data_IF_979881617284
#
_entry.id   IF_979881617284
#
_cell.length_a   1.000
_cell.length_b   1.000
_cell.length_c   1.000
_cell.angle_alpha   90.00
_cell.angle_beta   90.00
_cell.angle_gamma   90.00
#
_symmetry.space_group_name_H-M   'P 1'
#
loop_
_entity.id
_entity.type
_entity.pdbx_description
1 polymer ?
#
# COMPACT_ATOMS: atom_id res chain seq x y z
N UNK A 1 -22.87 -9.32 7.59
CA UNK A 1 -21.58 -10.31 7.16
C UNK A 1 -20.67 -9.74 6.25
N UNK A 2 -21.05 -9.41 4.75
CA UNK A 2 -19.96 -8.99 4.16
C UNK A 2 -18.65 -8.52 4.53
N UNK A 3 -19.31 -7.31 5.92
CA UNK A 3 -18.09 -6.54 6.26
C UNK A 3 -16.98 -7.19 7.47
N UNK A 4 -17.82 -8.06 7.96
CA UNK A 4 -17.31 -9.19 9.23
C UNK A 4 -15.70 -9.27 7.65
N UNK A 5 -16.67 -10.60 7.32
CA UNK A 5 -15.74 -11.30 6.45
C UNK A 5 -14.61 -10.47 5.71
N UNK A 6 -15.06 -9.01 5.04
CA UNK A 6 -13.74 -8.02 4.74
C UNK A 6 -12.82 -7.56 5.78
N UNK A 7 -13.01 -7.47 6.59
CA UNK A 7 -12.30 -7.22 8.04
C UNK A 7 -11.49 -8.19 8.48
N UNK A 8 -12.27 -9.50 8.42
CA UNK A 8 -11.15 -10.36 8.63
C UNK A 8 -9.84 -11.05 7.72
N UNK A 9 -10.62 -10.83 6.51
CA UNK A 9 -9.57 -11.12 5.11
C UNK A 9 -8.27 -9.99 5.46
N UNK A 10 -9.22 -8.78 5.48
CA UNK A 10 -8.51 -7.23 5.37
C UNK A 10 -7.08 -7.60 7.00
N UNK A 11 -7.62 -7.97 7.76
CA UNK A 11 -6.64 -8.46 8.65
C UNK A 11 -5.58 -9.28 8.54
N UNK A 12 -5.93 -10.46 8.18
CA UNK A 12 -4.92 -11.25 7.84
C UNK A 12 -4.02 -10.98 6.38
N UNK A 13 -4.83 -10.04 5.48
CA UNK A 13 -3.66 -9.55 4.51
C UNK A 13 -2.78 -8.63 5.56
N UNK A 14 -3.58 -7.52 5.80
CA UNK A 14 -2.61 -6.84 7.21
C UNK A 14 -1.77 -7.45 7.77
N UNK A 15 -1.33 -8.92 8.40
CA UNK A 15 -0.60 -9.13 8.65
C UNK A 15 0.58 -9.85 8.00
N UNK A 16 0.28 -10.12 6.66
CA UNK A 16 1.05 -10.68 6.08
C UNK A 16 1.97 -8.91 5.47
N UNK A 17 1.61 -8.21 5.04
CA UNK A 17 2.44 -6.70 4.69
C UNK A 17 3.61 -6.93 5.20
N UNK A 18 3.76 -6.77 6.49
CA UNK A 18 5.20 -6.34 7.60
C UNK A 18 5.70 -7.41 7.26
N UNK A 19 5.48 -9.03 7.19
CA UNK A 19 6.17 -10.17 7.08
C UNK A 19 6.91 -10.31 5.53
N UNK A 20 6.35 -9.63 4.64
CA UNK A 20 6.70 -9.78 3.31
C UNK A 20 7.71 -8.86 2.87
N UNK A 21 6.99 -7.56 3.59
CA UNK A 21 8.21 -6.65 3.63
C UNK A 21 9.45 -6.65 4.23
N UNK A 22 9.56 -7.54 5.71
CA UNK A 22 10.88 -7.10 5.89
C UNK A 22 11.56 -8.52 5.46
N UNK A 23 10.76 -9.60 4.85
CA UNK A 23 11.67 -10.80 3.90
C UNK A 23 12.23 -9.78 2.47
N UNK A 24 11.71 -9.17 2.30
CA UNK A 24 12.09 -8.23 0.93
C UNK A 24 13.47 -7.48 0.87
N UNK A 25 13.51 -6.68 2.31
CA UNK A 25 14.20 -5.47 3.00
C UNK A 25 15.59 -6.18 3.48
N UNK A 26 15.27 -7.18 4.23
CA UNK A 26 16.26 -7.49 5.34
C UNK A 26 16.58 -9.15 4.76
N UNK A 27 15.79 -9.97 4.32
CA UNK A 27 16.14 -11.48 4.06
C UNK A 27 16.20 -11.45 2.71
N UNK A 28 16.95 -12.74 2.31
CA UNK A 28 16.48 -13.42 0.80
C UNK A 28 15.19 -13.96 1.64
N UNK A 29 14.07 -13.86 0.26
CA UNK A 29 12.56 -13.79 -0.30
C UNK A 29 12.78 -15.80 0.18
N UNK A 30 12.11 -16.39 0.87
CA UNK A 30 12.20 -17.59 1.19
C UNK A 30 10.44 -17.65 1.07
N UNK A 31 9.70 -18.31 -0.16
CA UNK A 31 7.97 -18.39 0.14
C UNK A 31 8.03 -19.52 0.94
N UNK A 32 8.75 -20.47 1.48
CA UNK A 32 8.35 -21.83 2.56
C UNK A 32 8.95 -21.38 3.75
N UNK A 33 9.86 -20.03 4.16
CA UNK A 33 10.00 -19.68 5.16
C UNK A 33 8.71 -19.60 6.28
N UNK A 34 8.24 -20.30 7.51
CA UNK A 34 7.04 -20.59 8.06
C UNK A 34 7.62 -18.96 9.09
N UNK A 35 6.13 -18.35 9.28
CA UNK A 35 6.10 -17.49 10.56
C UNK A 35 7.24 -17.78 11.42
N UNK A 36 8.04 -16.71 12.33
CA UNK A 36 9.06 -17.34 13.21
C UNK A 36 9.07 -16.09 14.37
N UNK A 37 9.15 -16.00 15.55
CA UNK A 37 9.49 -15.01 16.32
C UNK A 37 11.02 -14.61 15.85
N UNK A 38 11.19 -13.23 15.71
CA UNK A 38 12.24 -12.71 15.32
C UNK A 38 13.69 -12.22 16.28
N UNK A 39 13.54 -12.88 17.61
CA UNK A 39 14.01 -13.27 18.84
C UNK A 39 14.86 -14.16 19.09
N UNK A 40 13.83 -15.35 18.93
CA UNK A 40 13.88 -17.05 19.22
C UNK A 40 14.18 -17.90 18.17
N UNK A 41 13.91 -17.19 17.05
CA UNK A 41 13.46 -17.96 16.00
C UNK A 41 12.71 -19.29 15.96
N UNK A 42 11.60 -19.29 17.21
CA UNK A 42 10.66 -20.71 17.54
C UNK A 42 9.61 -19.89 16.07
N UNK A 43 9.47 -21.33 15.36
CA UNK A 43 7.99 -21.01 14.61
C UNK A 43 7.16 -21.58 15.02
N UNK A 44 5.94 -20.03 14.75
CA UNK A 44 5.00 -19.93 15.51
C UNK A 44 3.48 -20.92 14.78
N UNK A 45 2.66 -21.21 15.44
CA UNK A 45 2.22 -22.11 15.76
C UNK A 45 0.68 -21.25 15.15
N UNK A 46 0.01 -21.95 13.90
CA UNK A 46 -1.15 -21.19 13.65
C UNK A 46 -2.25 -20.40 14.53
N UNK A 47 -2.37 -20.88 15.76
CA UNK A 47 -3.31 -20.42 16.55
C UNK A 47 -2.43 -18.68 16.93
N UNK A 48 -1.78 -18.52 16.83
CA UNK A 48 -0.63 -17.48 17.19
C UNK A 48 -0.59 -16.42 15.78
N UNK A 49 -1.08 -17.25 14.99
CA UNK A 49 -1.06 -16.40 13.75
C UNK A 49 -2.59 -15.60 13.54
N UNK A 50 -3.41 -16.11 14.11
CA UNK A 50 -4.54 -15.63 14.29
C UNK A 50 -4.65 -13.70 14.24
N UNK A 51 -4.70 -12.85 13.24
CA UNK A 51 -4.91 -11.83 13.99
C UNK A 51 -5.66 -11.47 15.09
N UNK A 52 -5.28 -10.58 15.35
CA UNK A 52 -5.95 -9.12 16.84
C UNK A 52 -5.96 -10.05 17.93
N UNK A 53 -6.55 -11.63 17.61
CA UNK A 53 -6.75 -12.51 18.42
C UNK A 53 -5.70 -12.92 18.82
N UNK A 54 -4.66 -13.32 18.66
CA UNK A 54 -3.03 -13.36 19.17
C UNK A 54 -2.97 -12.78 19.87
N UNK A 55 -2.50 -11.61 19.17
CA UNK A 55 -1.95 -10.48 20.03
C UNK A 55 -2.76 -9.87 21.26
N UNK A 56 -4.19 -10.06 21.09
CA UNK A 56 -4.96 -9.56 22.42
C UNK A 56 -4.59 -11.19 23.39
N UNK A 57 -4.80 -11.95 23.10
CA UNK A 57 -4.63 -13.22 23.88
C UNK A 57 -2.89 -13.51 24.61
N UNK A 58 -2.35 -13.12 23.73
CA UNK A 58 -0.64 -13.15 24.04
C UNK A 58 -0.23 -11.76 24.52
N UNK A 59 -0.96 -10.51 24.64
CA UNK A 59 -0.49 -9.58 25.18
C UNK A 59 0.67 -8.70 24.13
N UNK A 60 0.67 -9.51 22.79
CA UNK A 60 1.68 -8.91 22.12
C UNK A 60 3.35 -9.95 22.61
N UNK A 61 3.14 -10.85 23.02
CA UNK A 61 4.33 -11.32 23.67
C UNK A 61 4.86 -12.50 23.02
N UNK A 62 5.67 -13.10 22.81
CA UNK A 62 6.25 -14.49 22.40
C UNK A 62 6.06 -15.40 23.67
N UNK A 63 4.78 -16.39 23.32
CA UNK A 63 4.93 -17.56 23.90
C UNK A 63 5.90 -18.29 24.51
N UNK A 64 7.37 -18.31 23.67
CA UNK A 64 8.39 -19.06 23.86
C UNK A 64 9.60 -18.41 24.85
N UNK A 65 9.69 -16.86 24.21
CA UNK A 65 10.45 -16.63 24.86
C UNK A 65 10.03 -15.15 25.58
N UNK A 66 8.84 -14.89 25.60
CA UNK A 66 8.28 -13.68 26.49
C UNK A 66 8.72 -12.64 25.68
N UNK A 67 9.71 -12.57 25.00
CA UNK A 67 9.65 -10.96 24.60
C UNK A 67 8.54 -10.01 23.51
N UNK A 68 8.63 -9.14 23.73
CA UNK A 68 7.41 -8.01 22.85
C UNK A 68 7.58 -8.01 22.05
N UNK A 69 6.12 -8.55 21.31
CA UNK A 69 6.40 -8.51 19.19
C UNK A 69 6.12 -6.69 19.29
N UNK A 70 7.07 -6.40 17.80
CA UNK A 70 6.56 -5.19 17.41
C UNK A 70 4.81 -4.83 17.35
N UNK A 71 4.41 -3.49 17.79
CA UNK A 71 3.71 -3.24 17.13
C UNK A 71 3.06 -2.74 16.54
N UNK A 72 3.99 -2.74 15.24
CA UNK A 72 3.81 -2.89 13.65
C UNK A 72 2.54 -3.83 13.36
N UNK A 73 2.84 -5.12 13.44
CA UNK A 73 2.16 -6.17 13.20
C UNK A 73 0.53 -5.77 13.98
N UNK A 74 0.13 -5.55 14.69
CA UNK A 74 -1.06 -5.26 15.29
C UNK A 74 -1.97 -4.32 14.55
N UNK A 75 -1.17 -3.00 14.11
CA UNK A 75 -1.51 -1.67 13.77
C UNK A 75 -1.86 -2.52 12.14
N UNK A 76 -0.52 -2.85 11.41
CA UNK A 76 -1.03 -3.18 10.18
C UNK A 76 -2.25 -4.22 9.58
N UNK A 77 -2.69 -5.38 11.03
CA UNK A 77 -3.77 -5.86 10.72
C UNK A 77 -4.95 -4.98 11.26
N UNK A 78 -4.73 -4.09 12.14
CA UNK A 78 -6.07 -3.37 12.52
C UNK A 78 -6.35 -2.23 11.12
N UNK A 79 -5.07 -1.98 10.62
CA UNK A 79 -5.22 -0.92 9.10
C UNK A 79 -5.64 -1.93 7.97
N UNK A 80 -5.10 -3.09 7.40
CA UNK A 80 -5.81 -3.88 6.45
C UNK A 80 -7.03 -4.07 6.91
N UNK A 81 -8.08 -4.69 7.50
CA UNK A 81 -9.17 -5.08 8.08
C UNK A 81 -10.16 -3.59 8.00
N UNK A 82 -9.56 -1.79 8.80
CA UNK A 82 -10.42 -1.16 7.80
C UNK A 82 -10.19 -0.98 6.35
N UNK A 83 -9.32 -1.09 5.74
CA UNK A 83 -8.97 -0.48 4.18
C UNK A 83 -9.92 -1.57 3.77
N UNK A 84 -10.37 -2.77 3.84
CA UNK A 84 -11.20 -3.72 3.80
C UNK A 84 -12.21 -3.16 3.62
N UNK A 85 -12.65 -2.97 4.76
CA UNK A 85 -14.33 -2.48 4.98
C UNK A 85 -14.32 -1.31 3.85
N UNK A 86 -13.19 -0.17 3.92
CA UNK A 86 -13.88 1.40 2.88
C UNK A 86 -14.13 0.60 1.49
N UNK A 87 -12.80 -0.57 1.20
CA UNK A 87 -13.53 -0.88 -0.37
C UNK A 87 -14.79 -1.65 -0.61
N UNK A 88 -14.59 -2.40 0.21
CA UNK A 88 -16.19 -3.00 0.32
C UNK A 88 -17.30 -2.52 0.61
N UNK A 89 -17.54 -1.32 1.59
CA UNK A 89 -18.10 0.09 1.57
C UNK A 89 -18.49 0.95 -0.10
N UNK A 90 -17.20 1.15 -0.61
CA UNK A 90 -17.51 1.32 -1.81
C UNK A 90 -17.47 0.43 -3.49
N UNK A 91 -17.36 -0.29 -3.23
CA UNK A 91 -17.65 -1.36 -3.79
C UNK A 91 -19.45 -1.87 -4.15
N UNK A 92 -20.04 -1.45 -2.83
CA UNK A 92 -21.66 -1.53 -2.69
C UNK A 92 -22.33 -0.15 -3.21
N UNK A 93 -21.74 1.06 -2.99
CA UNK A 93 -22.09 2.00 -3.34
C UNK A 93 -22.11 2.36 -4.83
N UNK A 94 -20.64 2.07 -5.57
CA UNK A 94 -20.52 1.71 -7.15
C UNK A 94 -20.86 0.76 -7.83
N UNK A 95 -21.71 -0.15 -6.74
CA UNK A 95 -21.89 -1.72 -7.61
C UNK A 95 -20.80 -1.90 -8.68
N UNK A 96 -19.63 -2.22 -8.28
CA UNK A 96 -18.43 -2.84 -8.64
C UNK A 96 -18.92 -4.40 -9.03
N UNK A 97 -18.40 -4.85 -9.82
CA UNK A 97 -18.60 -6.33 -10.48
C UNK A 97 -16.99 -6.69 -9.30
N UNK A 98 -17.50 -8.26 -8.99
CA UNK A 98 -16.66 -9.13 -8.13
C UNK A 98 -14.80 -8.95 -8.81
N UNK A 99 -14.60 -8.93 -9.77
CA UNK A 99 -13.62 -9.29 -10.37
C UNK A 99 -12.88 -7.54 -10.73
N UNK A 100 -13.53 -6.47 -10.43
CA UNK A 100 -12.65 -5.16 -10.04
C UNK A 100 -12.53 -4.63 -8.57
N UNK A 101 -13.25 -5.86 -8.05
CA UNK A 101 -12.98 -5.47 -6.39
C UNK A 101 -11.88 -6.27 -6.04
N UNK A 102 -11.54 -7.43 -6.37
CA UNK A 102 -10.38 -8.14 -6.46
C UNK A 102 -9.11 -7.49 -7.32
N UNK A 103 -8.96 -7.06 -8.37
CA UNK A 103 -7.81 -6.39 -8.42
C UNK A 103 -7.71 -5.11 -8.09
N UNK A 104 -8.18 -4.26 -7.56
CA UNK A 104 -8.49 -3.19 -6.49
C UNK A 104 -7.99 -3.62 -5.50
N UNK A 105 -8.36 -4.61 -4.60
CA UNK A 105 -7.92 -5.37 -3.88
C UNK A 105 -6.22 -5.81 -3.51
N UNK A 106 -6.09 -6.47 -4.93
CA UNK A 106 -4.66 -6.87 -4.96
C UNK A 106 -3.46 -5.58 -5.16
N UNK A 107 -3.93 -4.67 -5.91
CA UNK A 107 -3.23 -3.57 -6.14
C UNK A 107 -3.14 -3.15 -4.95
N UNK A 108 -4.15 -2.49 -3.66
CA UNK A 108 -4.27 -1.96 -2.72
C UNK A 108 -2.61 -2.53 -1.60
N UNK A 109 -3.06 -4.52 -1.61
CA UNK A 109 -2.16 -5.25 -0.72
C UNK A 109 -0.40 -5.04 -1.73
N UNK A 110 -0.04 -4.78 -2.99
CA UNK A 110 0.70 -4.75 -3.53
C UNK A 110 1.16 -2.84 -2.93
N UNK A 111 0.56 -2.09 -3.16
CA UNK A 111 1.00 -0.79 -2.65
C UNK A 111 1.82 -1.05 -0.81
N UNK A 112 0.37 -1.48 -0.21
CA UNK A 112 1.00 -1.62 1.42
C UNK A 112 2.15 -2.16 1.37
N UNK A 113 2.46 -3.10 0.78
CA UNK A 113 4.24 -4.20 0.52
C UNK A 113 4.92 -2.84 0.39
N UNK A 114 4.86 -2.27 -0.44
CA UNK A 114 5.73 -1.33 -1.68
C UNK A 114 5.96 -0.22 0.14
N UNK A 115 4.92 0.28 0.08
CA UNK A 115 4.74 1.37 1.22
C UNK A 115 5.67 1.07 2.70
N UNK A 116 5.11 -0.24 2.98
CA UNK A 116 6.53 -1.05 4.26
C UNK A 116 7.99 -1.05 3.69
N UNK A 117 8.35 -1.21 2.82
CA UNK A 117 9.60 -1.20 2.36
C UNK A 117 10.44 0.00 2.06
N UNK A 118 9.50 0.76 1.74
CA UNK A 118 10.04 1.98 1.28
C UNK A 118 9.98 2.68 3.05
N UNK A 119 9.12 2.40 3.95
CA UNK A 119 9.40 2.85 5.52
C UNK A 119 10.22 2.69 6.12
N UNK A 120 11.07 1.61 5.45
CA UNK A 120 12.11 0.50 6.61
C UNK A 120 13.49 0.90 5.69
N UNK A 121 13.85 0.90 4.63
CA UNK A 121 14.55 1.15 3.96
C UNK A 121 14.35 2.26 2.70
N UNK A 122 13.89 2.65 2.58
CA UNK A 122 13.50 4.01 1.61
C UNK A 122 14.08 3.64 0.08
N UNK A 123 13.90 2.07 -0.46
CA UNK A 123 13.58 1.47 -1.24
C UNK A 123 12.35 0.67 -1.92
N UNK A 124 12.24 0.23 -3.18
CA UNK A 124 11.05 -0.10 -3.61
C UNK A 124 11.16 -0.89 -4.37
N UNK A 125 11.52 -2.35 -4.25
CA UNK A 125 11.38 -3.48 -5.10
C UNK A 125 10.82 -3.02 -6.64
N UNK A 126 11.91 -3.07 -7.69
CA UNK A 126 11.23 -3.19 -9.53
C UNK A 126 9.92 -4.16 -9.35
N UNK A 127 10.33 -5.62 -9.12
CA UNK A 127 9.26 -6.60 -9.19
C UNK A 127 8.07 -6.45 -8.97
N UNK A 128 8.01 -5.61 -7.94
CA UNK A 128 6.56 -5.13 -6.99
C UNK A 128 6.06 -4.16 -7.63
N UNK A 129 6.45 -3.03 -8.07
CA UNK A 129 6.42 -2.04 -9.26
C UNK A 129 6.23 -2.86 -10.78
N UNK A 130 6.74 -4.11 -11.31
CA UNK A 130 6.01 -5.02 -12.02
C UNK A 130 4.93 -5.65 -11.92
N UNK A 131 4.76 -6.49 -11.04
CA UNK A 131 3.71 -6.94 -10.60
C UNK A 131 2.40 -6.15 -10.67
N UNK A 132 2.41 -4.69 -10.33
CA UNK A 132 1.43 -3.87 -10.50
C UNK A 132 0.35 -3.95 -11.65
N UNK A 133 1.63 -4.04 -12.94
CA UNK A 133 0.96 -3.69 -14.44
C UNK A 133 0.02 -4.56 -14.95
N UNK A 134 -0.14 -5.32 -14.24
CA UNK A 134 -1.15 -6.56 -15.48
C UNK A 134 -2.59 -6.14 -14.34
N UNK A 135 -2.46 -5.75 -13.35
CA UNK A 135 -3.75 -5.16 -12.43
C UNK A 135 -4.02 -4.01 -12.69
N UNK A 136 -3.45 -2.68 -12.85
CA UNK A 136 -3.61 -1.76 -13.22
C UNK A 136 -3.75 -1.50 -14.89
N UNK A 137 -3.42 -2.13 -16.04
CA UNK A 137 -3.64 -2.76 -17.00
C UNK A 137 -5.36 -2.92 -17.15
N UNK A 138 -5.83 -4.57 -16.50
CA UNK A 138 -6.75 -4.29 -16.33
C UNK A 138 -7.65 -3.97 -15.92
N UNK A 139 -7.71 -3.29 -14.82
CA UNK A 139 -8.47 -1.77 -14.30
C UNK A 139 -8.40 -0.71 -15.23
N UNK A 140 -7.63 -0.73 -16.19
CA UNK A 140 -8.00 0.39 -16.96
C UNK A 140 -9.22 0.39 -18.44
N UNK A 141 -9.38 -1.14 -18.35
CA UNK A 141 -10.78 -1.77 -19.29
C UNK A 141 -11.74 -0.83 -18.34
N UNK A 142 -11.94 -0.69 -17.30
CA UNK A 142 -13.09 0.02 -16.50
C UNK A 142 -13.26 0.89 -16.70
N UNK A 143 -12.27 1.83 -17.03
CA UNK A 143 -12.24 3.03 -17.05
C UNK A 143 -13.06 3.65 -18.81
N UNK A 144 -13.77 4.49 -18.57
CA UNK A 144 -13.73 5.02 -20.05
C UNK A 144 -12.73 5.97 -20.81
N UNK A 145 -12.60 5.61 -22.06
CA UNK A 145 -11.31 6.12 -22.59
C UNK A 145 -11.39 7.06 -23.62
N UNK A 146 -10.87 8.53 -22.40
CA UNK A 146 -10.98 9.31 -23.39
C UNK A 146 -9.99 9.49 -24.34
N UNK A 147 -9.79 9.70 -25.31
CA UNK A 147 -8.22 10.20 -25.95
C UNK A 147 -7.28 10.91 -26.07
N UNK A 148 -7.98 11.70 -24.74
CA UNK A 148 -7.04 12.95 -23.87
C UNK A 148 -6.20 12.16 -22.74
N UNK A 149 -7.09 11.36 -21.96
CA UNK A 149 -6.01 10.62 -20.87
C UNK A 149 -4.88 10.02 -21.14
N UNK A 150 -4.44 9.20 -22.02
CA UNK A 150 -3.04 8.90 -22.65
C UNK A 150 -2.41 9.94 -22.86
N UNK A 151 -2.49 10.92 -23.66
CA UNK A 151 -1.96 12.37 -23.70
C UNK A 151 -1.42 13.07 -22.22
N UNK A 152 -2.43 13.02 -21.27
CA UNK A 152 -2.42 14.07 -19.87
C UNK A 152 -0.84 13.26 -19.08
N UNK A 153 -1.09 11.82 -19.43
CA UNK A 153 -0.36 10.43 -18.79
C UNK A 153 0.71 11.17 -19.10
N UNK A 154 1.02 10.85 -20.65
CA UNK A 154 1.98 11.04 -21.17
C UNK A 154 2.76 12.53 -20.25
N UNK A 155 2.19 13.63 -20.87
CA UNK A 155 2.53 14.62 -20.56
C UNK A 155 3.09 14.79 -18.99
N UNK A 156 1.98 14.32 -17.83
CA UNK A 156 2.35 14.65 -16.95
C UNK A 156 3.58 13.62 -16.22
N UNK A 157 3.70 12.48 -16.89
CA UNK A 157 4.95 11.67 -16.38
C UNK A 157 6.13 12.33 -17.12
N UNK A 158 6.40 12.78 -18.32
CA UNK A 158 7.39 13.24 -19.21
C UNK A 158 7.74 14.89 -18.13
N UNK A 159 6.71 15.79 -17.41
CA UNK A 159 6.70 16.40 -16.58
C UNK A 159 7.70 15.97 -15.47
N UNK A 160 7.30 14.96 -14.89
CA UNK A 160 7.54 14.61 -13.56
C UNK A 160 9.05 13.73 -14.07
N UNK A 161 9.44 13.02 -15.08
CA UNK A 161 10.99 13.05 -15.20
C UNK A 161 12.14 14.10 -15.52
N UNK A 162 11.12 15.43 -16.47
CA UNK A 162 11.90 16.55 -16.35
C UNK A 162 12.33 17.03 -14.99
N UNK A 163 11.50 17.19 -14.39
CA UNK A 163 11.85 17.64 -12.51
C UNK A 163 12.76 16.41 -12.64
N UNK A 164 13.10 15.31 -12.33
CA UNK A 164 13.59 14.77 -11.60
C UNK A 164 15.49 14.84 -12.40
N UNK A 165 15.63 15.01 -13.64
CA UNK A 165 16.45 15.00 -14.29
C UNK A 165 17.07 16.74 -13.90
N UNK A 166 16.13 17.42 -13.75
CA UNK A 166 16.30 19.08 -13.36
C UNK A 166 17.44 19.04 -11.20
N UNK A 167 16.02 18.12 -10.42
CA UNK A 167 16.47 17.93 -9.39
C UNK A 167 16.74 16.66 -9.03
N UNK A 168 17.46 16.05 -9.21
CA UNK A 168 17.56 14.97 -8.90
C UNK A 168 17.23 14.29 -7.44
N UNK A 169 17.41 14.85 -6.18
CA UNK A 169 17.10 14.69 -4.58
C UNK A 169 15.38 14.90 -4.53
N UNK A 170 14.43 15.49 -5.61
CA UNK A 170 13.29 15.99 -5.53
C UNK A 170 12.19 14.72 -4.95
N UNK A 171 12.52 13.83 -6.34
CA UNK A 171 11.84 12.99 -6.86
C UNK A 171 12.39 11.58 -7.04
N UNK A 172 12.12 10.56 -5.99
CA UNK A 172 12.38 9.15 -6.50
C UNK A 172 12.13 8.58 -7.95
N UNK A 173 12.90 7.88 -8.60
CA UNK A 173 12.59 7.13 -9.86
C UNK A 173 11.28 6.01 -9.64
N UNK A 174 11.24 5.55 -8.64
CA UNK A 174 10.52 4.77 -8.07
C UNK A 174 9.26 5.09 -7.75
N UNK A 175 8.75 6.45 -7.47
CA UNK A 175 7.30 7.17 -7.35
C UNK A 175 6.65 7.29 -8.40
N UNK A 176 7.87 8.01 -9.31
CA UNK A 176 7.27 8.20 -10.69
C UNK A 176 6.97 7.25 -12.10
N UNK A 177 7.29 5.86 -11.33
CA UNK A 177 7.09 4.75 -12.01
C UNK A 177 5.45 4.11 -11.39
N UNK A 178 5.71 4.51 -10.26
CA UNK A 178 4.43 4.22 -9.44
C UNK A 178 3.61 4.92 -9.87
N UNK A 179 3.59 6.04 -9.72
CA UNK A 179 2.52 7.24 -10.56
C UNK A 179 1.98 6.86 -11.46
N UNK A 180 3.01 6.76 -12.46
CA UNK A 180 2.11 6.28 -14.15
C UNK A 180 1.38 4.82 -14.06
N UNK A 181 1.66 3.70 -13.18
CA UNK A 181 1.16 2.65 -13.36
C UNK A 181 -0.27 3.29 -12.37
N UNK A 182 -0.35 3.87 -11.56
CA UNK A 182 -1.40 4.16 -10.70
C UNK A 182 -2.59 4.88 -11.54
N UNK A 183 -2.22 5.56 -12.36
CA UNK A 183 -2.81 6.56 -13.18
C UNK A 183 -3.35 5.68 -14.05
N UNK A 184 -2.80 4.81 -14.93
CA UNK A 184 -4.04 3.65 -15.63
C UNK A 184 -5.25 3.48 -15.01
N UNK A 185 -5.13 3.03 -13.61
CA UNK A 185 -6.35 2.57 -13.16
C UNK A 185 -7.58 3.20 -12.75
N UNK A 186 -7.29 4.75 -12.57
CA UNK A 186 -7.90 5.71 -12.37
C UNK A 186 -8.19 6.65 -13.17
N UNK A 187 -9.74 7.18 -13.33
CA UNK A 187 -10.24 8.01 -14.35
C UNK A 187 -9.35 9.52 -14.17
N UNK A 188 -9.56 10.16 -15.21
CA UNK A 188 -8.39 11.28 -15.93
C UNK A 188 -8.86 12.52 -14.46
N UNK A 189 -10.19 12.67 -14.04
CA UNK A 189 -10.18 13.99 -12.65
C UNK A 189 -9.56 13.31 -11.37
N UNK A 190 -9.60 11.85 -11.52
CA UNK A 190 -8.35 11.32 -10.35
C UNK A 190 -7.18 11.81 -10.47
N UNK A 191 -6.37 12.03 -11.20
CA UNK A 191 -5.22 12.02 -11.41
C UNK A 191 -4.54 13.31 -10.69
N UNK A 192 -5.25 14.43 -10.84
CA UNK A 192 -5.05 15.91 -10.24
C UNK A 192 -5.35 15.56 -8.95
N UNK A 193 -6.57 14.89 -8.15
CA UNK A 193 -6.22 14.47 -6.88
C UNK A 193 -5.61 13.78 -6.14
N UNK A 194 -5.34 12.81 -6.84
CA UNK A 194 -4.25 11.89 -6.42
C UNK A 194 -2.72 12.41 -6.43
N UNK A 195 -2.29 13.36 -7.35
CA UNK A 195 -0.98 13.70 -6.73
C UNK A 195 -1.09 14.88 -6.15
N UNK A 196 -2.32 16.03 -5.61
CA UNK A 196 -2.77 17.04 -4.24
C UNK A 196 -2.41 16.28 -3.21
N UNK A 197 -3.13 15.30 -2.91
CA UNK A 197 -3.25 14.27 -1.83
C UNK A 197 -1.83 13.85 -1.32
N UNK A 198 -1.42 13.23 -2.41
CA UNK A 198 -0.32 12.15 -2.07
C UNK A 198 0.79 13.53 -1.68
N UNK A 199 1.32 14.93 -2.51
CA UNK A 199 1.82 15.75 -2.01
C UNK A 199 1.51 16.40 -0.44
N UNK A 200 0.32 16.52 -0.28
CA UNK A 200 -0.44 17.02 0.87
C UNK A 200 -0.23 16.22 2.06
N UNK A 201 -0.03 14.63 2.14
CA UNK A 201 0.43 13.71 2.57
C UNK A 201 2.29 14.10 3.14
N UNK A 202 2.55 13.71 2.26
CA UNK A 202 4.09 13.83 2.10
C UNK A 202 4.61 14.82 3.05
N UNK A 203 4.00 16.19 2.75
CA UNK A 203 4.24 17.34 3.29
C UNK A 203 3.60 17.16 5.21
N UNK A 204 2.55 16.97 5.11
CA UNK A 204 2.56 16.40 7.02
C UNK A 204 3.60 15.23 7.40
N UNK A 205 3.80 14.44 6.50
CA UNK A 205 4.85 13.36 7.35
C UNK A 205 6.33 14.04 7.36
N UNK A 206 6.47 14.90 6.52
CA UNK A 206 7.60 16.16 6.57
C UNK A 206 7.59 16.89 8.52
N UNK A 207 6.50 17.37 8.12
CA UNK A 207 5.98 18.31 9.52
C UNK A 207 6.29 18.07 10.78
N UNK A 208 5.57 16.27 10.72
CA UNK A 208 5.56 15.38 11.84
C UNK A 208 7.28 15.43 12.42
N UNK A 209 8.19 15.55 11.52
CA UNK A 209 9.42 14.79 12.01
C UNK A 209 10.31 16.28 11.93
N UNK A 210 10.60 17.24 12.49
CA UNK A 210 10.94 18.70 12.10
C UNK A 210 12.84 18.52 12.19
N UNK A 211 13.15 17.69 12.80
CA UNK A 211 14.59 17.33 12.85
C UNK A 211 15.17 16.58 11.91
N UNK A 212 14.47 16.04 10.72
CA UNK A 212 15.32 15.56 9.78
C UNK A 212 14.82 16.17 8.37
N UNK A 213 14.97 17.36 8.47
CA UNK A 213 14.22 17.79 6.76
C UNK A 213 15.44 17.85 5.86
N UNK A 214 16.87 17.30 6.10
CA UNK A 214 17.57 16.33 5.53
C UNK A 214 17.57 15.30 5.18
N UNK A 215 17.17 14.40 5.47
CA UNK A 215 16.40 12.78 5.68
C UNK A 215 15.84 12.76 4.45
N UNK A 216 15.83 11.62 3.35
CA UNK A 216 14.85 11.15 2.65
C UNK A 216 13.57 10.81 3.35
N UNK A 217 12.78 11.20 2.45
CA UNK A 217 10.99 11.04 2.97
C UNK A 217 10.76 9.79 2.06
N UNK A 218 10.05 8.44 2.86
CA UNK A 218 9.15 7.43 2.49
C UNK A 218 7.87 8.39 1.51
N UNK A 219 8.22 8.22 0.40
CA UNK A 219 6.88 8.71 0.00
C UNK A 219 6.12 7.93 -0.37
N UNK A 220 5.77 6.87 -0.85
CA UNK A 220 5.50 5.38 -1.39
C UNK A 220 4.00 5.47 -0.11
N UNK A 221 4.23 5.56 0.86
CA UNK A 221 3.30 5.62 2.32
C UNK A 221 2.13 6.36 1.79
N UNK A 222 2.74 7.68 1.77
CA UNK A 222 1.46 9.17 0.92
C UNK A 222 0.79 8.48 -0.35
N UNK A 223 1.85 7.87 -1.25
CA UNK A 223 0.82 7.50 -2.44
C UNK A 223 -0.22 6.45 -2.35
N UNK A 224 0.10 5.74 -1.49
CA UNK A 224 -0.54 4.25 -1.22
C UNK A 224 -2.12 4.82 -0.60
N UNK A 225 -1.95 5.98 0.45
CA UNK A 225 -3.00 6.46 1.05
C UNK A 225 -3.41 7.28 0.15
N UNK A 226 -3.14 8.10 -0.40
CA UNK A 226 -3.61 9.24 -1.38
C UNK A 226 -4.66 8.15 -2.33
N UNK A 227 -4.17 7.09 -3.03
CA UNK A 227 -4.48 6.18 -3.72
C UNK A 227 -6.03 5.79 -3.24
N UNK A 228 -5.48 5.11 -2.01
CA UNK A 228 -7.16 4.61 -1.36
C UNK A 228 -8.17 5.80 -0.83
N UNK A 229 -7.43 6.93 -0.49
CA UNK A 229 -8.56 7.89 -0.71
C UNK A 229 -9.90 8.72 -1.88
N UNK A 230 -8.70 8.21 -2.75
CA UNK A 230 -9.30 9.15 -4.31
C UNK A 230 -10.31 8.00 -4.75
N UNK A 231 -10.14 6.60 -4.35
CA UNK A 231 -10.72 5.45 -4.75
C UNK A 231 -12.29 5.32 -4.01
N UNK A 232 -12.19 5.62 -2.51
CA UNK A 232 -13.28 6.12 -1.61
C UNK A 232 -13.45 7.20 -1.61
N UNK A 233 -13.24 7.98 -1.53
CA UNK A 233 -13.72 9.63 -1.69
C UNK A 233 -14.20 10.34 -3.20
N UNK A 234 -13.58 9.79 -4.04
CA UNK A 234 -14.07 10.57 -5.39
C UNK A 234 -15.30 10.22 -5.90
N UNK A 235 -15.88 9.51 -5.40
CA UNK A 235 -17.34 9.39 -6.23
C UNK A 235 -18.73 10.08 -5.35
N UNK A 236 -17.83 11.23 -3.95
CA UNK A 236 -18.61 12.10 -3.75
C UNK A 236 -18.28 13.17 -3.87
N UNK A 237 -17.25 13.47 -4.61
CA UNK A 237 -16.76 14.53 -5.50
C UNK A 237 -17.16 15.21 -6.59
N UNK A 238 -17.81 13.70 -7.84
CA UNK A 238 -18.17 14.22 -8.81
C UNK A 238 -19.80 14.29 -8.94
#
# INVERSE_FOLDING_TARGET
>A
MRFILAFFLGTCLGSFVPCLAHQLVFDHFDWRARSSCDYCHHPLSWKELIPLISQARLHSRCPYCHQVISSIYWQSELVGGSLAIGVVLMASYQVWSPTRICLYSILLVLLAVMAACDLWAYWVPDILQLACLPFSFFLAFYQTWDGWKLLVIVLALSFLILLQILHPHWLGGADIKLLGLLWLSLPLKALAWLLGLAAMLGLLMVGSRPRRWHQPIPFVPAIALAYYLVLTLLPWLT
#
